data_IF_723119400002
#
_entry.id   IF_723119400002
#
_cell.length_a   1.000
_cell.length_b   1.000
_cell.length_c   1.000
_cell.angle_alpha   90.00
_cell.angle_beta   90.00
_cell.angle_gamma   90.00
#
_symmetry.space_group_name_H-M   'P 1'
#
loop_
_entity.id
_entity.type
_entity.pdbx_description
1 polymer ?
#
# COMPACT_ATOMS: atom_id res chain seq x y z
N UNK A 1 14.58 13.46 5.38
CA UNK A 1 14.44 13.60 6.16
C UNK A 1 15.06 12.70 7.55
N UNK A 2 14.86 12.77 8.94
CA UNK A 2 15.15 11.95 9.60
C UNK A 2 14.06 10.66 10.35
N UNK A 3 13.13 11.02 9.22
CA UNK A 3 12.06 10.25 9.76
C UNK A 3 11.54 9.35 8.10
N UNK A 4 11.19 8.02 8.15
CA UNK A 4 10.88 7.35 7.11
C UNK A 4 9.89 7.19 7.03
N UNK A 5 8.17 7.69 6.73
CA UNK A 5 7.24 7.81 6.78
C UNK A 5 6.60 6.91 6.50
N UNK A 6 7.30 5.71 5.29
CA UNK A 6 6.64 4.55 5.00
C UNK A 6 6.80 3.12 6.35
N UNK A 7 8.35 3.40 7.10
CA UNK A 7 8.26 2.83 7.81
C UNK A 7 7.09 2.73 9.27
N UNK A 8 7.11 4.37 9.75
CA UNK A 8 5.99 4.38 10.52
C UNK A 8 4.53 4.30 10.38
N UNK A 9 4.16 4.74 9.53
CA UNK A 9 3.00 4.37 9.05
C UNK A 9 2.71 2.31 8.65
N UNK A 10 3.67 1.89 8.46
CA UNK A 10 3.89 0.19 8.23
C UNK A 10 3.72 -0.22 9.83
N UNK A 11 4.65 0.40 10.82
CA UNK A 11 5.00 0.00 11.94
C UNK A 11 3.37 0.22 12.46
N UNK A 12 2.61 1.31 12.15
CA UNK A 12 0.96 1.50 12.84
C UNK A 12 0.67 0.62 12.45
N UNK A 13 0.20 0.10 10.83
CA UNK A 13 -0.97 -0.75 10.70
C UNK A 13 -0.56 -2.16 11.16
N UNK A 14 0.98 -2.66 10.70
CA UNK A 14 1.00 -3.96 11.32
C UNK A 14 1.01 -4.14 12.56
N UNK A 15 1.55 -3.16 13.32
CA UNK A 15 0.74 -3.87 15.07
C UNK A 15 -0.89 -3.42 15.50
N UNK A 16 -1.28 -2.88 14.52
CA UNK A 16 -2.90 -2.91 14.76
C UNK A 16 -3.64 -3.95 14.30
N UNK A 17 -3.45 -4.16 13.47
CA UNK A 17 -3.97 -5.47 12.25
C UNK A 17 -3.18 -6.72 12.94
N UNK A 18 -1.96 -6.97 13.19
CA UNK A 18 -1.21 -8.32 13.27
C UNK A 18 -0.95 -8.43 14.47
N UNK A 19 -1.43 -7.81 15.89
CA UNK A 19 -1.11 -7.98 16.92
C UNK A 19 -1.99 -9.35 17.90
N UNK A 20 -2.93 -10.02 17.33
CA UNK A 20 -3.85 -10.83 17.66
C UNK A 20 -2.84 -12.18 17.22
N UNK A 21 -2.24 -12.14 15.98
CA UNK A 21 -1.47 -12.97 15.22
C UNK A 21 -0.21 -13.11 16.24
N UNK A 22 0.21 -12.50 17.21
CA UNK A 22 1.76 -13.30 18.04
C UNK A 22 1.60 -14.58 17.95
N UNK A 23 0.22 -14.88 18.21
CA UNK A 23 0.48 -16.47 18.88
C UNK A 23 0.78 -17.61 17.91
N UNK A 24 0.46 -16.95 16.62
CA UNK A 24 0.27 -18.09 15.13
C UNK A 24 1.87 -17.08 14.39
N UNK A 25 2.95 -17.52 14.79
CA UNK A 25 4.69 -17.40 14.51
C UNK A 25 3.98 -16.60 12.21
N UNK A 26 4.13 -17.62 12.15
CA UNK A 26 3.82 -18.05 10.47
C UNK A 26 2.81 -17.26 9.48
N UNK A 27 1.91 -17.00 10.58
CA UNK A 27 1.00 -16.21 9.78
C UNK A 27 0.88 -14.93 9.96
N UNK A 28 1.55 -14.56 11.30
CA UNK A 28 2.36 -13.49 11.76
C UNK A 28 3.59 -12.48 10.34
N UNK A 29 4.29 -13.47 10.24
CA UNK A 29 5.21 -13.28 9.18
C UNK A 29 4.47 -13.01 7.36
N UNK A 30 3.42 -14.24 7.67
CA UNK A 30 2.80 -13.83 6.61
C UNK A 30 2.00 -12.42 5.76
N UNK A 31 1.26 -12.25 7.14
CA UNK A 31 0.37 -10.94 7.19
C UNK A 31 1.78 -9.59 6.98
N UNK A 32 3.03 -10.11 7.93
CA UNK A 32 3.63 -8.74 7.91
C UNK A 32 4.24 -8.78 6.15
N UNK A 33 4.65 -9.50 5.88
CA UNK A 33 5.18 -10.06 4.42
C UNK A 33 4.24 -8.88 3.27
N UNK A 34 2.69 -9.45 3.88
CA UNK A 34 1.85 -8.97 2.55
C UNK A 34 1.79 -8.13 2.70
N UNK A 35 1.17 -7.07 4.03
CA UNK A 35 0.91 -5.78 4.19
C UNK A 35 1.76 -4.43 3.90
N UNK A 36 3.09 -5.32 4.60
CA UNK A 36 3.96 -3.80 3.99
C UNK A 36 4.42 -4.11 2.65
N UNK A 37 4.37 -5.24 1.90
CA UNK A 37 4.90 -5.24 0.25
C UNK A 37 3.64 -4.37 -0.13
N UNK A 38 2.52 -4.38 -0.11
CA UNK A 38 1.05 -3.83 -0.31
C UNK A 38 1.61 -2.26 -0.02
N UNK A 39 1.36 -1.80 1.04
CA UNK A 39 2.07 -0.23 1.64
C UNK A 39 3.15 0.20 0.50
N UNK A 40 4.56 -0.62 0.33
CA UNK A 40 5.26 -0.20 -0.31
C UNK A 40 4.63 -0.38 -1.86
N UNK A 41 4.33 -1.78 -2.43
CA UNK A 41 3.72 -0.98 -3.85
C UNK A 41 2.88 0.28 -4.61
N UNK A 42 2.21 0.73 -2.91
CA UNK A 42 1.30 1.73 -3.31
C UNK A 42 2.00 2.88 -2.99
N UNK A 43 2.71 2.85 -2.22
CA UNK A 43 3.72 3.98 -2.03
C UNK A 43 4.41 4.46 -3.72
N UNK A 44 4.78 3.55 -4.06
CA UNK A 44 5.69 3.25 -5.43
C UNK A 44 4.71 3.72 -6.36
N UNK A 45 3.84 3.44 -6.31
CA UNK A 45 2.95 3.26 -7.51
C UNK A 45 2.40 5.16 -7.32
N UNK A 46 2.02 5.84 -5.93
CA UNK A 46 1.63 7.31 -5.72
C UNK A 46 2.95 7.99 -5.98
N UNK A 47 4.01 7.71 -5.83
CA UNK A 47 4.61 8.79 -6.02
C UNK A 47 5.62 9.07 -7.26
N UNK A 48 5.49 7.66 -8.20
CA UNK A 48 5.32 7.50 -9.57
C UNK A 48 4.44 8.89 -10.44
N UNK A 49 3.64 8.75 -9.86
CA UNK A 49 2.25 8.78 -10.29
C UNK A 49 3.00 10.56 -10.26
N UNK A 50 3.16 10.78 -9.08
CA UNK A 50 3.51 12.44 -8.44
C UNK A 50 4.28 13.10 -9.32
N UNK A 51 5.28 12.29 -9.33
CA UNK A 51 7.19 12.72 -9.73
C UNK A 51 7.26 12.23 -10.85
N UNK A 52 6.55 11.42 -11.73
CA UNK A 52 6.74 10.38 -12.87
C UNK A 52 8.28 10.13 -12.99
N UNK A 53 8.48 9.63 -12.03
CA UNK A 53 10.31 9.19 -11.78
C UNK A 53 9.74 7.79 -10.46
N UNK A 54 10.48 6.73 -10.70
CA UNK A 54 10.47 5.74 -9.74
C UNK A 54 11.66 5.90 -8.77
N UNK A 55 11.21 6.28 -7.44
CA UNK A 55 12.49 6.11 -6.41
C UNK A 55 13.71 4.94 -6.30
N UNK A 56 12.41 4.01 -6.53
CA UNK A 56 13.51 2.69 -6.46
C UNK A 56 12.93 1.81 -7.75
N UNK A 57 13.62 0.82 -7.75
CA UNK A 57 13.41 0.05 -8.91
C UNK A 57 14.38 -1.14 -8.88
N UNK A 58 12.97 -2.00 -8.98
CA UNK A 58 13.61 -3.70 -8.62
C UNK A 58 13.05 -4.51 -10.03
N UNK A 59 12.99 -3.91 -10.99
CA UNK A 59 12.68 -4.55 -12.56
C UNK A 59 13.50 -5.44 -13.17
N UNK A 60 14.65 -5.44 -12.26
CA UNK A 60 15.90 -6.95 -12.36
C UNK A 60 15.90 -7.93 -11.51
N UNK A 61 15.11 -7.64 -10.40
CA UNK A 61 14.93 -8.79 -9.10
C UNK A 61 13.68 -9.79 -10.13
N UNK A 62 14.14 -10.95 -9.82
CA UNK A 62 13.54 -11.97 -9.67
C UNK A 62 11.86 -12.03 -9.34
N UNK A 63 11.01 -12.06 -9.67
CA UNK A 63 9.40 -12.04 -8.80
C UNK A 63 9.40 -10.50 -8.39
N UNK A 64 9.51 -9.70 -9.94
CA UNK A 64 9.20 -8.11 -9.04
C UNK A 64 7.44 -7.92 -9.83
N UNK A 65 6.98 -7.20 -9.60
CA UNK A 65 5.53 -6.14 -10.15
C UNK A 65 6.04 -4.95 -10.33
N UNK A 66 6.19 -5.08 -11.48
CA UNK A 66 6.19 -3.43 -12.05
C UNK A 66 7.48 -2.58 -11.70
N UNK A 67 8.38 -3.41 -11.21
CA UNK A 67 9.34 -2.65 -10.70
C UNK A 67 9.17 -1.98 -9.26
N UNK A 68 8.20 -2.23 -8.51
CA UNK A 68 8.09 -1.36 -7.56
C UNK A 68 7.95 -2.58 -5.89
N UNK A 69 7.97 -3.66 -6.46
CA UNK A 69 7.85 -4.92 -5.11
C UNK A 69 8.81 -5.75 -5.69
N UNK A 70 9.56 -6.76 -5.03
CA UNK A 70 10.01 -8.35 -5.38
C UNK A 70 9.75 -8.87 -3.98
N UNK A 71 9.58 -10.50 -4.19
CA UNK A 71 9.82 -11.73 -3.55
C UNK A 71 10.56 -11.65 -2.54
N UNK A 72 11.98 -11.11 -2.61
CA UNK A 72 12.88 -10.59 -1.89
C UNK A 72 13.14 -9.73 -0.69
N UNK A 73 12.36 -8.84 -1.24
CA UNK A 73 12.43 -8.21 -0.11
C UNK A 73 11.57 -7.49 1.04
N UNK A 74 9.68 -8.69 -0.25
CA UNK A 74 8.41 -8.85 0.76
C UNK A 74 9.10 -10.11 2.15
N UNK A 75 9.80 -10.90 1.84
CA UNK A 75 10.12 -12.09 2.34
C UNK A 75 11.13 -11.31 4.32
N UNK A 76 11.68 -10.34 3.52
CA UNK A 76 12.97 -9.16 4.28
C UNK A 76 12.14 -8.65 5.71
N UNK A 77 10.48 -7.76 5.27
CA UNK A 77 9.33 -7.42 5.42
C UNK A 77 8.77 -8.31 6.27
N UNK A 78 8.52 -8.98 5.76
CA UNK A 78 7.55 -10.33 6.79
C UNK A 78 8.52 -11.13 8.22
N UNK A 79 9.76 -10.78 7.74
CA UNK A 79 10.93 -11.08 9.13
C UNK A 79 11.21 -9.88 10.00
N UNK A 80 11.00 -8.34 9.29
CA UNK A 80 11.40 -7.37 9.89
C UNK A 80 10.25 -7.03 10.78
N UNK A 81 8.68 -7.03 9.90
CA UNK A 81 7.39 -7.25 11.08
C UNK A 81 6.99 -8.30 11.84
N UNK A 82 7.48 -9.21 12.16
CA UNK A 82 7.69 -10.39 12.74
C UNK A 82 8.31 -9.96 13.58
N UNK A 83 9.83 -9.86 13.54
CA UNK A 83 10.68 -9.18 14.91
C UNK A 83 9.77 -7.61 15.36
N UNK A 84 9.43 -7.07 14.81
CA UNK A 84 9.07 -5.60 15.44
C UNK A 84 7.88 -5.70 16.30
N UNK A 85 6.81 -6.68 15.82
CA UNK A 85 5.38 -7.25 16.59
C UNK A 85 5.66 -8.30 17.78
N UNK A 86 6.47 -9.14 17.69
CA UNK A 86 6.99 -10.15 18.83
C UNK A 86 7.86 -9.75 19.64
N UNK A 87 8.44 -8.54 19.36
CA UNK A 87 9.86 -7.92 21.02
C UNK A 87 9.81 -7.06 20.49
N UNK A 88 9.89 -6.08 19.44
CA UNK A 88 10.21 -4.96 19.58
C UNK A 88 9.28 -4.20 19.98
N UNK A 89 8.00 -3.89 19.85
CA UNK A 89 7.03 -3.32 20.72
C UNK A 89 6.80 -4.01 22.19
N UNK A 90 7.20 -4.80 22.55
CA UNK A 90 7.02 -5.30 23.89
C UNK A 90 8.10 -4.35 24.28
N UNK A 91 9.44 -4.30 23.85
CA UNK A 91 11.26 -3.82 24.21
C UNK A 91 10.72 -2.36 24.21
N UNK A 92 10.36 -2.03 23.22
CA UNK A 92 9.96 -0.02 23.25
C UNK A 92 9.13 0.51 24.62
N UNK A 93 7.97 -0.70 24.30
CA UNK A 93 6.91 -0.46 26.00
C UNK A 93 7.76 -0.44 27.40
N UNK A 94 8.54 -1.50 27.15
CA UNK A 94 9.30 -1.75 28.25
C UNK A 94 10.29 -0.78 28.87
N UNK A 95 11.02 -0.14 27.35
CA UNK A 95 12.11 1.00 28.06
C UNK A 95 11.30 2.49 27.90
N UNK A 96 10.12 2.20 27.74
CA UNK A 96 9.04 3.65 27.91
C UNK A 96 8.83 3.75 29.27
N UNK A 97 8.21 2.90 29.79
CA UNK A 97 8.31 2.68 31.62
C UNK A 97 9.20 3.20 32.20
N UNK A 98 10.34 3.47 31.74
CA UNK A 98 11.80 3.66 32.60
C UNK A 98 12.05 5.29 32.83
N UNK A 99 10.97 6.39 31.71
CA UNK A 99 10.73 7.55 31.44
C UNK A 99 9.17 8.21 32.19
N UNK A 100 10.09 9.12 33.19
CA UNK A 100 8.57 10.01 33.92
C UNK A 100 7.43 10.28 32.91
N UNK A 101 6.60 10.54 33.27
CA UNK A 101 5.22 11.04 32.41
C UNK A 101 5.80 12.43 31.78
N UNK A 102 5.96 13.25 32.54
CA UNK A 102 6.34 14.50 32.56
C UNK A 102 7.43 14.54 31.09
N UNK A 103 8.47 13.72 31.06
CA UNK A 103 9.32 13.80 30.00
C UNK A 103 9.01 13.23 28.81
N UNK A 104 8.16 12.00 29.32
CA UNK A 104 7.30 11.12 28.00
C UNK A 104 6.56 12.78 27.01
N UNK A 105 5.95 13.10 27.93
CA UNK A 105 4.90 14.18 26.68
C UNK A 105 6.23 15.17 26.07
N UNK A 106 7.37 15.70 26.96
CA UNK A 106 7.94 16.58 26.07
C UNK A 106 8.34 15.70 25.12
N UNK A 107 9.08 14.75 25.15
CA UNK A 107 9.92 13.81 23.78
C UNK A 107 8.55 13.78 22.86
N UNK A 108 7.13 13.47 23.16
CA UNK A 108 6.39 13.21 21.99
C UNK A 108 5.95 14.36 21.58
N UNK A 109 5.74 15.42 22.41
CA UNK A 109 5.04 16.90 21.20
C UNK A 109 6.76 16.98 20.56
N UNK A 110 7.58 16.88 21.04
CA UNK A 110 8.96 17.28 20.10
C UNK A 110 9.04 17.08 19.21
N UNK A 111 9.09 15.39 19.37
CA UNK A 111 9.55 14.22 18.15
C UNK A 111 8.10 14.63 17.29
N UNK A 112 7.08 14.70 17.49
CA UNK A 112 5.55 15.54 16.92
C UNK A 112 5.93 16.41 15.78
N UNK A 113 6.70 17.44 16.68
CA UNK A 113 6.74 18.32 15.62
C UNK A 113 7.61 18.66 14.67
N UNK A 114 9.06 18.10 15.15
CA UNK A 114 9.96 17.48 14.11
C UNK A 114 9.46 16.58 13.18
N UNK A 115 8.61 15.62 13.53
CA UNK A 115 7.84 14.93 12.39
C UNK A 115 7.17 15.69 11.30
N UNK A 116 6.27 17.00 12.02
CA UNK A 116 5.52 17.38 11.44
C UNK A 116 6.20 18.32 10.42
N UNK A 117 6.97 18.96 10.89
CA UNK A 117 8.50 20.05 9.97
C UNK A 117 8.72 18.87 8.77
N UNK A 118 9.10 17.74 8.86
CA UNK A 118 10.34 17.16 8.06
C UNK A 118 8.88 16.68 6.82
N UNK A 119 7.33 15.69 7.21
CA UNK A 119 6.72 15.74 6.42
C UNK A 119 5.91 17.26 5.51
N UNK A 120 6.10 17.85 6.23
CA UNK A 120 5.50 19.34 5.50
C UNK A 120 6.55 19.67 4.27
N UNK A 121 8.10 19.60 4.69
CA UNK A 121 9.09 20.30 3.87
C UNK A 121 9.14 19.07 3.07
N UNK A 122 9.12 17.72 2.96
CA UNK A 122 8.68 16.92 1.80
C UNK A 122 7.88 16.76 1.26
N UNK A 123 6.67 17.05 1.60
CA UNK A 123 5.27 17.32 0.54
C UNK A 123 5.53 18.46 -0.12
N UNK A 124 6.14 19.51 0.45
CA UNK A 124 6.08 20.86 -0.27
C UNK A 124 7.33 20.30 -1.63
N UNK A 125 8.80 20.17 -1.19
CA UNK A 125 9.57 19.05 -2.41
C UNK A 125 9.21 18.13 -2.99
N UNK A 126 8.23 17.73 -2.91
CA UNK A 126 7.34 16.91 -3.59
C UNK A 126 6.52 17.25 -4.59
N UNK A 127 5.99 18.31 -4.44
CA UNK A 127 4.84 18.76 -5.27
C UNK A 127 5.37 20.27 -6.01
N UNK A 128 6.97 19.94 -5.56
CA UNK A 128 7.19 21.44 -6.27
C UNK A 128 6.99 22.75 -6.06
N UNK A 129 5.87 22.90 -4.76
CA UNK A 129 5.66 24.39 -4.65
C UNK A 129 6.56 24.75 -4.32
N UNK A 130 7.47 25.05 -3.71
CA UNK A 130 8.64 25.94 -3.81
C UNK A 130 8.96 27.04 -4.95
N UNK A 131 8.72 26.33 -6.45
CA UNK A 131 8.76 27.29 -7.51
C UNK A 131 7.19 28.37 -8.20
N UNK A 132 6.23 27.67 -6.79
CA UNK A 132 4.54 28.21 -7.42
C UNK A 132 3.99 29.23 -6.99
N UNK A 133 4.34 29.50 -5.68
CA UNK A 133 3.63 30.41 -4.69
C UNK A 133 4.70 31.30 -4.26
N UNK A 134 4.22 32.98 -4.94
CA UNK A 134 4.94 33.80 -4.23
C UNK A 134 4.91 34.15 -2.87
N UNK A 135 4.31 33.70 -1.92
CA UNK A 135 4.15 33.53 -0.69
C UNK A 135 5.28 32.52 0.10
N UNK A 136 5.16 31.46 -0.73
CA UNK A 136 6.69 30.93 -0.15
C UNK A 136 7.85 31.40 -0.36
N UNK A 137 8.32 32.14 -1.87
CA UNK A 137 8.87 32.36 -2.24
C UNK A 137 9.80 33.75 -0.99
N UNK A 138 8.61 34.80 -0.69
CA UNK A 138 8.67 35.31 0.41
C UNK A 138 9.43 35.15 1.49
N UNK A 139 8.40 33.91 2.25
CA UNK A 139 9.06 33.62 3.50
C UNK A 139 10.54 33.10 3.13
N UNK A 140 10.64 32.26 2.31
CA UNK A 140 12.00 31.80 1.97
C UNK A 140 12.98 32.76 2.19
N UNK A 141 13.00 33.96 1.31
CA UNK A 141 13.55 34.91 0.99
C UNK A 141 13.85 35.97 2.32
N UNK A 142 12.79 35.76 3.22
CA UNK A 142 12.64 36.78 5.01
C UNK A 142 13.50 35.58 5.63
N UNK A 143 13.09 34.33 5.22
CA UNK A 143 13.93 33.03 6.37
C UNK A 143 15.71 33.28 5.61
N UNK A 144 15.56 33.69 4.33
CA UNK A 144 17.09 34.29 4.19
C UNK A 144 17.70 35.24 4.78
N UNK A 145 17.19 36.00 4.98
CA UNK A 145 17.84 37.52 5.70
C UNK A 145 18.14 37.08 7.29
N UNK A 146 17.78 36.42 7.65
CA UNK A 146 17.62 35.61 9.22
C UNK A 146 18.98 35.40 9.22
N UNK A 147 20.04 35.35 8.36
CA UNK A 147 21.47 34.79 8.06
C UNK A 147 22.29 34.75 9.16
N UNK A 148 22.42 33.81 10.65
CA UNK A 148 23.45 34.02 11.10
C UNK A 148 23.90 32.27 10.42
N UNK A 149 25.36 32.09 10.56
CA UNK A 149 26.42 31.18 10.26
C UNK A 149 25.62 29.89 10.21
N UNK A 150 25.02 29.75 11.33
CA UNK A 150 24.39 28.53 11.73
C UNK A 150 22.74 27.90 10.55
N UNK A 151 22.20 28.97 10.20
CA UNK A 151 20.99 28.62 9.23
C UNK A 151 22.02 28.46 7.72
N UNK A 152 22.78 29.19 7.48
CA UNK A 152 23.43 28.55 6.03
C UNK A 152 24.27 26.72 6.10
N UNK A 153 24.65 26.66 6.89
CA UNK A 153 25.36 25.46 7.43
C UNK A 153 24.20 24.05 7.52
N UNK A 154 23.31 24.67 7.90
CA UNK A 154 21.82 23.94 8.21
C UNK A 154 21.18 24.01 7.10
N UNK A 155 20.91 24.24 5.92
CA UNK A 155 20.22 24.39 4.72
C UNK A 155 21.12 23.77 3.42
N UNK A 156 22.52 24.22 3.80
CA UNK A 156 23.06 23.26 3.03
C UNK A 156 23.67 21.91 3.41
N UNK A 157 23.40 21.58 4.56
CA UNK A 157 23.01 20.04 5.44
C UNK A 157 21.85 19.68 5.02
N UNK A 158 20.79 20.31 5.04
CA UNK A 158 19.06 19.43 4.32
C UNK A 158 19.19 19.41 2.81
N UNK A 159 19.67 20.46 2.12
CA UNK A 159 20.10 20.37 0.85
C UNK A 159 20.93 19.21 0.36
N UNK A 160 22.22 19.30 0.59
CA UNK A 160 22.98 17.91 0.41
C UNK A 160 22.34 16.12 0.59
N UNK A 161 21.59 16.71 1.75
CA UNK A 161 20.92 15.08 1.90
C UNK A 161 19.88 15.03 1.21
N UNK A 162 19.38 16.17 0.75
CA UNK A 162 17.71 15.97 -0.18
C UNK A 162 18.31 15.54 -1.14
N UNK A 163 19.56 16.04 -1.74
CA UNK A 163 20.22 15.65 -3.24
C UNK A 163 21.03 14.41 -3.12
N UNK A 164 21.70 13.47 -2.20
CA UNK A 164 21.80 12.52 -1.70
C UNK A 164 20.76 11.50 -1.53
N UNK A 165 19.80 11.63 -0.84
CA UNK A 165 18.46 10.79 -0.76
C UNK A 165 17.49 10.91 -2.10
N UNK A 166 17.76 11.59 -2.84
CA UNK A 166 16.95 11.80 -4.31
C UNK A 166 17.95 11.83 -5.12
N UNK A 167 18.65 11.50 -5.69
CA UNK A 167 19.59 11.42 -6.39
C UNK A 167 18.69 11.19 -8.01
N UNK A 168 19.05 12.30 -8.88
CA UNK A 168 17.94 12.56 -9.98
C UNK A 168 18.30 10.81 -11.08
N UNK A 169 17.73 10.47 -10.94
CA UNK A 169 17.63 8.98 -11.30
C UNK A 169 17.32 9.42 -13.13
N UNK A 170 18.17 9.86 -13.81
CA UNK A 170 18.47 9.90 -15.25
C UNK A 170 17.95 8.36 -15.73
N UNK A 171 17.03 7.81 -16.08
CA UNK A 171 16.79 6.91 -16.88
C UNK A 171 15.55 6.83 -17.51
N UNK A 172 15.72 7.61 -18.85
CA UNK A 172 14.43 7.34 -19.39
C UNK A 172 14.78 6.11 -20.59
N UNK A 173 14.35 5.34 -19.78
CA UNK A 173 14.22 4.11 -20.59
C UNK A 173 12.93 3.46 -20.30
N UNK A 174 11.83 3.71 -20.89
CA UNK A 174 10.57 3.20 -20.95
C UNK A 174 11.07 1.92 -22.10
N UNK A 175 11.05 1.05 -21.13
CA UNK A 175 11.40 -0.43 -21.98
C UNK A 175 9.68 -1.12 -22.38
N UNK A 176 9.12 0.03 -22.99
CA UNK A 176 8.14 -0.63 -23.64
C UNK A 176 8.61 -2.42 -23.78
N UNK A 177 8.68 -3.35 -22.99
CA UNK A 177 8.18 -4.65 -23.14
C UNK A 177 7.10 -4.81 -23.60
N UNK A 178 6.93 -5.11 -25.66
CA UNK A 178 5.82 -5.45 -26.06
C UNK A 178 5.60 -6.85 -25.61
N UNK A 179 5.15 -7.09 -24.32
CA UNK A 179 4.76 -8.50 -23.49
C UNK A 179 3.29 -8.98 -24.24
N UNK A 180 3.26 -9.62 -24.64
CA UNK A 180 1.51 -10.48 -25.31
C UNK A 180 1.09 -11.17 -24.64
N UNK A 181 1.96 -11.53 -23.61
CA UNK A 181 0.94 -12.34 -22.02
C UNK A 181 1.38 -11.93 -21.10
N UNK A 182 1.07 -12.00 -19.91
CA UNK A 182 0.70 -11.53 -18.75
C UNK A 182 1.98 -12.42 -18.01
N UNK A 183 3.25 -12.13 -17.20
CA UNK A 183 4.08 -12.58 -16.77
C UNK A 183 3.68 -13.57 -15.56
N UNK A 184 3.52 -14.96 -15.48
CA UNK A 184 3.45 -15.53 -14.18
C UNK A 184 3.67 -15.16 -12.87
N UNK A 185 4.83 -14.49 -12.70
CA UNK A 185 4.98 -13.63 -11.56
C UNK A 185 3.97 -12.51 -11.45
N UNK A 186 3.33 -11.81 -12.67
CA UNK A 186 2.91 -10.98 -12.43
C UNK A 186 1.15 -11.19 -11.69
N UNK A 187 0.73 -12.38 -12.26
CA UNK A 187 -0.33 -12.80 -11.92
C UNK A 187 -0.53 -13.00 -10.68
N UNK A 188 0.90 -13.79 -10.06
CA UNK A 188 0.89 -14.38 -8.76
C UNK A 188 0.86 -13.16 -7.58
N UNK A 189 1.59 -12.07 -8.19
CA UNK A 189 1.14 -10.59 -7.31
C UNK A 189 -0.04 -10.22 -7.40
N UNK A 190 -1.14 -10.11 -8.29
CA UNK A 190 -2.20 -9.41 -8.62
C UNK A 190 -3.25 -10.49 -8.01
N UNK A 191 -3.16 -11.70 -8.05
CA UNK A 191 -4.05 -12.88 -6.94
C UNK A 191 -3.13 -12.52 -5.43
N UNK A 192 -2.21 -12.29 -5.11
CA UNK A 192 -2.25 -12.06 -3.16
C UNK A 192 -2.61 -10.31 -3.47
N UNK A 193 -2.34 -9.50 -3.85
CA UNK A 193 -2.78 -8.14 -3.59
C UNK A 193 -4.27 -8.04 -4.01
N UNK A 194 -4.63 -8.50 -4.81
CA UNK A 194 -6.05 -8.51 -5.49
C UNK A 194 -6.72 -9.38 -4.34
N UNK A 195 -6.19 -10.80 -3.47
CA UNK A 195 -6.95 -11.43 -2.60
C UNK A 195 -7.04 -10.13 -1.11
N UNK A 196 -5.89 -9.52 -0.63
CA UNK A 196 -5.87 -8.89 0.50
C UNK A 196 -6.89 -7.38 0.27
N UNK A 197 -6.78 -6.74 -0.93
CA UNK A 197 -7.39 -5.66 -1.54
C UNK A 197 -9.15 -6.06 -1.10
N UNK A 198 -9.35 -7.35 -1.86
CA UNK A 198 -10.97 -7.54 -1.89
C UNK A 198 -11.93 -7.97 -0.72
N UNK A 199 -10.64 -8.50 0.09
CA UNK A 199 -11.24 -8.69 1.75
C UNK A 199 -11.57 -7.87 2.46
N UNK A 200 -10.50 -6.52 2.38
CA UNK A 200 -10.34 -4.94 3.38
C UNK A 200 -11.94 -3.84 2.21
N UNK A 201 -11.94 -4.33 1.03
CA UNK A 201 -13.55 -3.89 -0.02
C UNK A 201 -14.51 -3.80 0.73
N UNK A 202 -14.88 -5.25 1.10
CA UNK A 202 -15.97 -6.29 1.13
C UNK A 202 -15.85 -6.56 2.85
N UNK A 203 -15.24 -6.40 3.76
CA UNK A 203 -15.35 -5.88 5.10
C UNK A 203 -15.72 -4.24 5.19
N UNK A 204 -15.22 -3.17 4.31
CA UNK A 204 -15.85 -2.11 4.54
C UNK A 204 -17.51 -2.19 3.79
N UNK A 205 -17.61 -2.55 2.62
CA UNK A 205 -19.05 -2.88 1.50
C UNK A 205 -20.05 -3.38 2.89
N UNK A 206 -19.55 -4.15 3.98
CA UNK A 206 -20.46 -4.91 4.70
C UNK A 206 -20.89 -4.26 5.84
N UNK A 207 -20.18 -3.52 6.78
CA UNK A 207 -19.81 -2.42 7.11
C UNK A 207 -20.59 -1.34 7.05
N UNK A 208 -20.86 -0.53 5.50
CA UNK A 208 -21.29 0.57 5.43
C UNK A 208 -23.49 -0.25 5.13
N UNK A 209 -23.43 -1.40 4.62
CA UNK A 209 -24.24 -2.33 3.59
C UNK A 209 -25.55 -2.66 5.40
N UNK A 210 -24.79 -3.63 6.54
CA UNK A 210 -25.20 -4.26 7.13
C UNK A 210 -25.12 -3.44 8.45
N UNK A 211 -23.89 -2.63 8.41
CA UNK A 211 -23.99 -1.85 9.92
C UNK A 211 -23.12 -2.79 10.47
N UNK A 212 -22.28 -3.53 10.44
CA UNK A 212 -21.60 -4.70 11.03
C UNK A 212 -20.09 -5.23 10.63
N UNK A 213 -19.37 -4.81 11.72
CA UNK A 213 -17.84 -5.35 11.33
C UNK A 213 -17.67 -6.49 10.92
N UNK A 214 -17.82 -7.33 10.02
CA UNK A 214 -17.42 -8.32 9.59
C UNK A 214 -16.81 -8.98 8.63
N UNK A 215 -15.37 -9.96 8.79
CA UNK A 215 -14.43 -10.07 7.58
C UNK A 215 -14.83 -10.90 6.80
N UNK A 216 -14.88 -11.17 5.69
CA UNK A 216 -15.53 -11.70 4.31
C UNK A 216 -14.43 -13.03 3.83
N UNK A 217 -13.09 -12.75 4.71
CA UNK A 217 -11.83 -13.68 4.40
C UNK A 217 -12.28 -14.85 3.89
N UNK A 218 -11.67 -15.54 3.18
CA UNK A 218 -11.89 -16.78 2.58
C UNK A 218 -11.03 -18.03 3.71
N UNK A 219 -10.47 -16.96 4.31
CA UNK A 219 -8.86 -18.08 5.06
C UNK A 219 -9.30 -17.63 6.30
N UNK A 220 -8.93 -18.94 7.30
CA UNK A 220 -9.15 -18.83 8.76
C UNK A 220 -8.56 -17.68 9.48
N UNK A 221 -7.33 -17.28 8.80
CA UNK A 221 -6.34 -16.82 9.33
C UNK A 221 -5.70 -15.70 8.52
N UNK A 222 -5.76 -14.11 8.62
CA UNK A 222 -5.60 -13.23 7.95
C UNK A 222 -6.66 -12.81 6.71
N UNK A 223 -6.78 -11.28 6.94
CA UNK A 223 -7.49 -10.95 5.52
C UNK A 223 -7.44 -10.75 4.19
N UNK A 224 -7.92 -12.26 3.70
CA UNK A 224 -7.63 -12.79 2.63
C UNK A 224 -9.13 -13.55 1.91
N UNK A 225 -9.12 -12.75 0.46
CA UNK A 225 -10.86 -13.34 -0.11
C UNK A 225 -9.97 -13.83 -1.34
N UNK A 226 -9.91 -15.75 -1.49
CA UNK A 226 -9.25 -16.29 -2.49
C UNK A 226 -10.29 -15.37 -3.51
N UNK A 227 -11.34 -15.61 -3.79
CA UNK A 227 -12.28 -15.20 -5.03
C UNK A 227 -12.06 -13.62 -5.55
N UNK A 228 -11.85 -13.04 -4.81
CA UNK A 228 -11.24 -12.11 -4.84
C UNK A 228 -9.83 -11.68 -5.83
N UNK A 229 -8.71 -12.17 -5.06
CA UNK A 229 -7.51 -12.52 -5.97
C UNK A 229 -7.48 -13.15 -7.18
N UNK A 230 -8.52 -14.09 -7.26
CA UNK A 230 -8.83 -15.08 -8.52
C UNK A 230 -9.57 -14.26 -9.88
N UNK A 231 -10.48 -13.43 -8.84
CA UNK A 231 -10.95 -12.26 -10.04
C UNK A 231 -10.19 -11.62 -10.42
N UNK A 232 -9.13 -10.52 -9.84
CA UNK A 232 -8.83 -9.62 -10.25
C UNK A 232 -7.32 -10.27 -11.28
N UNK A 233 -6.46 -11.23 -10.94
CA UNK A 233 -5.67 -12.09 -11.57
C UNK A 233 -6.15 -12.61 -13.22
N UNK A 234 -7.18 -13.27 -12.87
CA UNK A 234 -8.17 -13.50 -14.12
C UNK A 234 -8.65 -12.98 -14.89
N UNK A 235 -9.66 -11.71 -14.52
CA UNK A 235 -9.60 -10.96 -15.69
C UNK A 235 -8.74 -9.83 -15.83
N UNK A 236 -7.63 -9.45 -15.28
CA UNK A 236 -6.53 -8.92 -15.84
C UNK A 236 -5.82 -9.69 -16.87
N UNK A 237 -5.84 -10.85 -16.93
CA UNK A 237 -5.36 -11.80 -17.85
C UNK A 237 -5.77 -11.50 -18.52
N UNK A 238 -7.24 -11.81 -19.06
CA UNK A 238 -7.76 -11.85 -19.88
C UNK A 238 -8.16 -10.49 -21.04
N UNK A 239 -8.04 -9.36 -19.90
CA UNK A 239 -7.89 -7.63 -20.71
C UNK A 239 -6.72 -7.33 -20.81
N UNK A 240 -5.35 -8.32 -20.90
CA UNK A 240 -4.17 -8.23 -20.93
C UNK A 240 -4.00 -7.56 -22.48
N UNK A 241 -4.71 -8.70 -23.49
CA UNK A 241 -4.67 -8.25 -24.92
C UNK A 241 -5.38 -7.15 -25.17
N UNK A 242 -6.39 -6.45 -24.33
CA UNK A 242 -6.71 -4.74 -24.85
C UNK A 242 -5.86 -3.65 -23.89
N UNK A 243 -5.12 -4.03 -23.65
CA UNK A 243 -4.17 -3.00 -23.33
C UNK A 243 -3.97 -1.95 -24.44
N UNK A 244 -4.16 -0.50 -24.33
CA UNK A 244 -4.58 0.40 -24.94
C UNK A 244 -5.17 0.53 -25.90
N UNK A 245 -6.63 -0.25 -25.08
CA UNK A 245 -7.84 0.16 -25.78
C UNK A 245 -8.29 1.17 -24.68
N UNK A 246 -9.56 1.96 -25.51
CA UNK A 246 -9.84 3.43 -24.24
C UNK A 246 -10.56 2.66 -22.96
N UNK A 247 -10.69 3.45 -21.58
CA UNK A 247 -10.84 3.11 -20.79
C UNK A 247 -12.49 2.78 -20.65
N UNK A 248 -13.29 3.16 -21.48
CA UNK A 248 -14.94 2.68 -21.46
C UNK A 248 -14.53 1.94 -21.45
N UNK A 249 -14.15 1.10 -23.08
CA UNK A 249 -13.86 -0.72 -23.22
C UNK A 249 -13.57 -1.22 -22.03
N UNK A 250 -12.15 -1.07 -21.49
CA UNK A 250 -11.95 -1.76 -19.87
C UNK A 250 -13.12 -1.82 -19.03
N UNK A 251 -13.47 -0.69 -19.19
CA UNK A 251 -14.59 -1.04 -17.91
C UNK A 251 -15.88 -1.74 -18.14
N UNK A 252 -16.86 -1.74 -19.80
CA UNK A 252 -17.46 -2.40 -19.94
C UNK A 252 -16.85 -3.86 -19.56
N UNK A 253 -16.09 -4.59 -20.53
CA UNK A 253 -15.42 -5.42 -20.44
C UNK A 253 -15.43 -6.28 -19.50
N UNK A 254 -14.51 -5.70 -18.24
CA UNK A 254 -14.02 -6.07 -17.06
C UNK A 254 -15.61 -6.17 -16.32
N UNK A 255 -16.85 -4.85 -16.33
CA UNK A 255 -17.81 -5.52 -15.14
C UNK A 255 -18.50 -6.40 -16.08
N UNK A 256 -18.72 -6.77 -17.06
CA UNK A 256 -18.74 -8.19 -17.86
C UNK A 256 -18.58 -9.27 -17.68
N UNK A 257 -16.73 -9.62 -17.30
CA UNK A 257 -15.86 -10.25 -16.97
C UNK A 257 -15.94 -10.35 -15.62
N UNK A 258 -16.35 -9.25 -14.78
CA UNK A 258 -16.59 -9.73 -13.60
C UNK A 258 -17.77 -10.48 -13.09
N UNK A 259 -18.81 -9.87 -13.84
CA UNK A 259 -20.41 -10.40 -12.98
C UNK A 259 -20.24 -12.19 -13.65
N UNK A 260 -19.57 -12.16 -14.61
CA UNK A 260 -19.90 -13.49 -15.30
C UNK A 260 -18.73 -14.19 -14.43
N UNK A 261 -17.82 -13.55 -13.92
CA UNK A 261 -16.76 -14.81 -12.52
C UNK A 261 -17.33 -15.00 -11.66
N UNK A 262 -18.59 -13.34 -10.69
CA UNK A 262 -18.83 -13.70 -9.51
C UNK A 262 -20.17 -14.74 -10.04
N UNK A 263 -20.95 -14.95 -10.96
CA UNK A 263 -22.01 -15.87 -10.73
C UNK A 263 -21.22 -17.30 -11.17
N UNK A 264 -20.46 -17.46 -11.80
CA UNK A 264 -19.46 -18.84 -11.99
C UNK A 264 -19.25 -19.39 -10.43
N UNK A 265 -18.60 -18.54 -9.71
CA UNK A 265 -18.35 -18.70 -8.41
C UNK A 265 -19.38 -19.02 -7.54
N UNK A 266 -20.31 -18.24 -7.14
CA UNK A 266 -21.74 -18.77 -6.89
C UNK A 266 -22.09 -20.31 -7.29
N UNK A 267 -22.02 -20.42 -8.18
CA UNK A 267 -22.48 -21.61 -9.09
C UNK A 267 -21.62 -22.89 -8.46
N UNK A 268 -20.14 -22.72 -8.45
CA UNK A 268 -19.36 -23.58 -8.00
C UNK A 268 -19.80 -24.40 -6.98
N UNK A 269 -19.50 -22.99 -5.99
CA UNK A 269 -19.54 -23.43 -4.19
C UNK A 269 -21.05 -23.28 -4.17
N UNK A 270 -21.79 -23.26 -4.31
CA UNK A 270 -23.35 -24.30 -4.42
C UNK A 270 -23.03 -25.76 -4.94
N UNK A 271 -22.60 -26.27 -5.98
CA UNK A 271 -22.27 -27.43 -6.81
C UNK A 271 -21.29 -28.16 -5.18
N UNK A 272 -20.42 -27.44 -4.70
CA UNK A 272 -19.20 -28.18 -4.44
C UNK A 272 -19.25 -28.25 -2.82
N UNK A 273 -19.67 -27.06 -2.49
CA UNK A 273 -20.75 -27.15 -0.84
C UNK A 273 -21.72 -27.20 -0.29
N UNK A 274 -22.44 -27.26 -1.36
CA UNK A 274 -23.99 -27.45 -1.40
C UNK A 274 -24.27 -25.82 -0.23
N UNK A 275 -23.81 -24.75 -0.45
CA UNK A 275 -24.29 -23.86 -0.15
C UNK A 275 -23.85 -22.47 -0.62
N UNK A 276 -25.18 -21.12 -0.74
CA UNK A 276 -25.20 -20.21 -1.42
C UNK A 276 -24.40 -19.57 -0.19
N UNK A 277 -22.92 -18.36 -0.51
CA UNK A 277 -22.79 -17.50 0.47
C UNK A 277 -23.14 -16.58 0.11
N UNK A 278 -23.72 -16.13 -0.84
CA UNK A 278 -24.66 -14.59 -1.12
C UNK A 278 -25.55 -14.81 -1.97
N UNK A 279 -26.88 -13.83 -1.33
CA UNK A 279 -28.13 -13.82 -1.94
C UNK A 279 -28.34 -12.71 -2.43
N UNK A 280 -28.37 -11.92 -4.00
CA UNK A 280 -29.01 -10.63 -3.91
C UNK A 280 -30.41 -10.67 -4.29
N UNK A 281 -31.42 -12.09 -4.17
CA UNK A 281 -32.51 -11.88 -4.56
C UNK A 281 -33.58 -10.80 -4.16
N UNK A 282 -33.31 -10.46 -3.09
CA UNK A 282 -33.60 -8.64 -2.12
C UNK A 282 -34.10 -7.79 -3.23
N UNK A 283 -32.53 -7.49 -3.86
CA UNK A 283 -32.31 -6.66 -5.01
C UNK A 283 -32.58 -6.37 -6.15
N UNK A 284 -33.19 -5.28 -6.61
CA UNK A 284 -33.54 -5.04 -8.02
C UNK A 284 -32.30 -5.35 -9.00
N UNK A 285 -33.04 -5.70 -10.17
CA UNK A 285 -31.57 -6.26 -11.20
C UNK A 285 -30.89 -7.34 -10.82
N UNK A 286 -30.99 -8.25 -9.99
CA UNK A 286 -30.52 -9.47 -10.09
C UNK A 286 -30.67 -10.03 -11.12
N UNK A 287 -29.57 -11.02 -11.28
CA UNK A 287 -29.74 -12.37 -12.04
C UNK A 287 -29.30 -13.78 -11.49
N UNK A 288 -30.87 -14.21 -11.46
CA UNK A 288 -30.67 -15.31 -10.18
C UNK A 288 -30.48 -15.46 -9.01
N UNK A 289 -30.53 -14.51 -8.28
CA UNK A 289 -30.17 -14.51 -6.73
C UNK A 289 -28.27 -13.83 -7.05
N UNK A 290 -27.52 -14.16 -7.72
CA UNK A 290 -25.85 -14.68 -7.69
C UNK A 290 -25.63 -13.01 -7.77
N UNK A 291 -25.84 -12.68 -9.03
CA UNK A 291 -25.38 -10.61 -9.54
C UNK A 291 -26.03 -10.10 -9.42
N UNK A 292 -25.83 -8.95 -9.24
CA UNK A 292 -26.99 -7.83 -9.45
C UNK A 292 -25.68 -6.67 -9.95
N UNK A 293 -26.40 -5.77 -10.57
CA UNK A 293 -25.90 -5.09 -11.84
C UNK A 293 -25.70 -3.50 -11.02
#
# INVERSE_FOLDING_TARGET
GPFCLIYGFSGIVLSTFLYELRSAPFFLFLGSAIISTFIEWMTGRLLEQVRHKKWWDYSKKRWNLDGYICLQYSILWGILGYIAIQWGNTLILWLWQFIPTFVTYIILWTLTAICCMDITASVLTILHLEHKSPTLIRLNRELFLFKTSFGRALTAHIRRRIQKAYPATATDKVISTSATKLPFSEFIWLFILGAFLGDIVETIFCRLTVGVWMSRSSVVWGPFSIVWGLAIALVTTLLFKSKGKSDRHLFILGTLLGGAYEYSCSVFTEIVFGKVFWDYSHIPFNLGGRINL
#
